data_IF_139090231506
#
_entry.id   IF_139090231506
#
_cell.length_a   1.000
_cell.length_b   1.000
_cell.length_c   1.000
_cell.angle_alpha   90.00
_cell.angle_beta   90.00
_cell.angle_gamma   90.00
#
_symmetry.space_group_name_H-M   'P 1'
#
loop_
_entity.id
_entity.type
_entity.pdbx_description
1 polymer ?
#
# COMPACT_ATOMS: atom_id res chain seq x y z
N UNK A 1 3.29 50.70 7.79
CA UNK A 1 2.83 50.78 5.96
C UNK A 1 2.40 49.35 5.73
N UNK A 2 0.96 49.27 5.45
CA UNK A 2 0.52 48.18 4.63
C UNK A 2 1.35 48.04 3.30
N UNK A 3 2.30 46.72 3.12
CA UNK A 3 2.96 47.06 1.83
C UNK A 3 1.77 46.13 0.87
N UNK A 4 1.78 46.56 -0.01
CA UNK A 4 1.09 46.40 -0.87
C UNK A 4 1.04 45.21 -1.26
N UNK A 5 0.86 44.03 -1.46
CA UNK A 5 0.94 42.71 -1.16
C UNK A 5 0.88 42.39 -3.48
N UNK A 6 0.84 42.94 -3.91
CA UNK A 6 0.69 43.48 -5.71
C UNK A 6 2.36 43.94 -5.74
N UNK A 7 2.64 45.03 -5.18
CA UNK A 7 4.12 45.88 -5.03
C UNK A 7 5.41 44.62 -4.95
N UNK A 8 4.99 43.85 -3.73
CA UNK A 8 5.82 43.01 -2.81
C UNK A 8 6.05 41.72 -4.26
N UNK A 9 5.02 41.53 -4.84
CA UNK A 9 5.43 39.97 -5.17
C UNK A 9 6.33 40.44 -6.92
N UNK A 10 5.96 41.35 -7.02
CA UNK A 10 6.49 42.05 -8.52
C UNK A 10 7.58 41.75 -9.28
N UNK A 11 8.80 41.81 -7.93
CA UNK A 11 10.16 41.06 -8.58
C UNK A 11 10.20 39.43 -9.28
N UNK A 12 8.89 39.09 -8.28
CA UNK A 12 9.36 37.85 -8.26
C UNK A 12 8.33 37.16 -9.24
N UNK A 13 7.40 37.80 -9.82
CA UNK A 13 6.49 37.16 -11.26
C UNK A 13 6.98 36.54 -12.10
N UNK A 14 8.40 37.01 -12.67
CA UNK A 14 8.65 36.28 -13.61
C UNK A 14 9.24 34.72 -13.40
N UNK A 15 9.16 34.23 -12.00
CA UNK A 15 9.63 33.10 -11.53
C UNK A 15 8.48 32.46 -11.45
N UNK A 16 7.23 32.74 -11.17
CA UNK A 16 5.70 32.01 -11.03
C UNK A 16 5.47 31.55 -12.34
N UNK A 17 5.47 30.09 -12.44
CA UNK A 17 4.60 29.72 -13.50
C UNK A 17 2.97 29.07 -13.42
N UNK A 18 2.71 29.25 -14.44
CA UNK A 18 0.92 28.60 -13.98
C UNK A 18 1.49 26.98 -14.77
N UNK A 19 1.17 25.84 -13.72
CA UNK A 19 1.17 24.35 -14.35
C UNK A 19 0.38 23.90 -15.84
N UNK A 20 1.06 23.66 -16.98
CA UNK A 20 0.51 23.29 -17.97
C UNK A 20 -0.47 22.11 -18.13
N UNK A 21 -0.46 21.68 -19.08
CA UNK A 21 -0.83 20.31 -19.61
C UNK A 21 0.37 19.29 -20.14
N UNK A 22 0.91 18.54 -19.04
CA UNK A 22 2.14 17.26 -19.13
C UNK A 22 3.23 18.21 -17.96
N UNK A 23 3.07 18.87 -17.10
CA UNK A 23 3.96 19.59 -16.03
C UNK A 23 3.72 18.52 -14.89
N UNK A 24 3.89 18.19 -14.36
CA UNK A 24 4.02 17.28 -13.35
C UNK A 24 4.38 18.02 -11.86
N UNK A 25 3.53 17.73 -11.12
CA UNK A 25 3.47 19.11 -10.00
C UNK A 25 3.91 17.97 -8.68
N UNK A 26 4.68 18.18 -8.02
CA UNK A 26 5.04 17.17 -6.56
C UNK A 26 4.58 17.71 -4.87
N UNK A 27 2.94 17.78 -4.89
CA UNK A 27 2.59 18.23 -3.85
C UNK A 27 2.10 17.31 -2.81
N UNK A 28 2.58 16.23 -2.90
CA UNK A 28 2.48 15.03 -1.92
C UNK A 28 3.67 14.51 -1.63
N UNK A 29 4.53 14.91 -1.82
CA UNK A 29 5.94 13.80 -1.19
C UNK A 29 7.38 14.90 -1.49
N UNK A 30 8.21 15.24 -0.84
CA UNK A 30 9.48 15.93 -0.60
C UNK A 30 10.63 15.22 -1.83
N UNK A 31 11.60 15.85 -2.66
CA UNK A 31 12.03 15.40 -3.36
C UNK A 31 13.25 14.62 -2.81
N UNK A 32 13.68 14.70 -1.71
CA UNK A 32 15.00 14.40 -1.01
C UNK A 32 14.14 13.97 0.37
N UNK A 33 13.28 13.86 1.07
CA UNK A 33 13.07 13.54 2.01
C UNK A 33 11.16 12.71 2.21
N UNK A 34 10.93 11.53 2.86
CA UNK A 34 9.85 11.47 2.95
C UNK A 34 8.52 12.32 2.95
N UNK A 35 9.27 13.57 3.71
CA UNK A 35 7.81 14.59 4.13
C UNK A 35 7.01 15.12 2.96
N UNK A 36 5.54 15.30 3.84
CA UNK A 36 4.46 15.07 3.17
C UNK A 36 3.85 16.60 3.57
N UNK A 37 2.85 17.26 3.53
CA UNK A 37 2.28 18.16 4.22
C UNK A 37 1.36 17.77 5.29
N UNK A 38 1.14 16.07 5.51
CA UNK A 38 1.01 16.11 7.06
C UNK A 38 2.48 15.98 7.75
N UNK A 39 3.48 16.05 7.31
CA UNK A 39 4.56 16.42 8.13
C UNK A 39 4.89 17.65 9.47
N UNK A 40 5.03 17.33 10.36
CA UNK A 40 5.07 18.71 10.80
C UNK A 40 5.37 20.46 10.46
N UNK A 41 6.23 19.74 9.42
CA UNK A 41 7.04 21.27 8.66
C UNK A 41 5.92 21.38 7.54
N UNK A 42 5.07 20.62 6.94
CA UNK A 42 4.47 21.07 5.61
C UNK A 42 5.15 20.45 4.79
N UNK A 43 5.01 20.81 3.33
CA UNK A 43 5.91 20.13 1.88
C UNK A 43 5.81 22.02 1.57
N UNK A 44 6.85 22.42 0.76
CA UNK A 44 7.00 23.30 -0.31
C UNK A 44 7.25 23.35 -1.57
N UNK A 45 6.28 23.83 -2.50
CA UNK A 45 5.77 23.38 -3.60
C UNK A 45 6.42 24.66 -4.49
N UNK A 46 7.61 24.40 -5.32
CA UNK A 46 8.02 25.24 -5.88
C UNK A 46 7.46 26.22 -7.44
N UNK A 47 6.79 27.56 -6.79
CA UNK A 47 6.10 28.11 -7.85
C UNK A 47 6.63 27.64 -9.65
N UNK A 48 7.96 27.75 -9.78
CA UNK A 48 8.29 27.48 -11.01
C UNK A 48 8.53 25.47 -11.74
N UNK A 49 8.86 25.37 -10.97
CA UNK A 49 9.55 23.70 -11.03
C UNK A 49 8.86 23.10 -10.48
N UNK A 50 7.74 22.99 -9.65
CA UNK A 50 6.57 22.36 -9.23
C UNK A 50 7.19 21.14 -8.40
N UNK A 51 8.39 21.09 -8.06
CA UNK A 51 8.90 19.98 -7.01
C UNK A 51 8.74 20.14 -5.74
N UNK A 52 8.19 19.70 -5.16
CA UNK A 52 7.85 19.26 -4.09
C UNK A 52 9.66 19.26 -2.95
N UNK A 53 9.24 20.29 -1.81
CA UNK A 53 10.40 20.16 -0.84
C UNK A 53 10.30 20.33 0.58
N UNK A 54 10.37 20.10 1.60
CA UNK A 54 10.15 19.72 3.54
C UNK A 54 10.68 20.95 3.46
N UNK A 55 10.79 20.94 5.10
CA UNK A 55 11.28 22.21 5.06
C UNK A 55 12.69 22.42 5.62
N UNK A 56 13.58 20.80 5.96
CA UNK A 56 14.69 20.98 5.90
C UNK A 56 15.29 20.69 4.40
N UNK A 57 14.73 20.94 3.01
CA UNK A 57 14.98 20.83 1.79
C UNK A 57 14.96 21.85 1.11
N UNK A 58 14.01 22.68 1.06
CA UNK A 58 13.50 23.94 0.66
C UNK A 58 14.58 25.15 0.70
N UNK A 59 15.47 25.84 1.76
CA UNK A 59 16.60 26.16 1.95
C UNK A 59 17.56 25.59 0.64
N UNK A 60 18.07 24.60 1.05
CA UNK A 60 18.91 23.78 -0.31
C UNK A 60 18.28 24.60 -1.87
N UNK A 61 17.17 24.33 -2.14
CA UNK A 61 16.62 24.33 -3.08
C UNK A 61 16.51 25.94 -3.72
N UNK A 62 16.46 26.81 -2.73
CA UNK A 62 16.67 28.15 -2.63
C UNK A 62 17.99 28.71 -3.09
N UNK A 63 19.07 28.41 -2.16
CA UNK A 63 20.23 28.55 -2.20
C UNK A 63 20.90 28.18 -3.34
N UNK A 64 20.56 26.83 -4.61
CA UNK A 64 21.22 26.50 -5.08
C UNK A 64 20.32 27.15 -6.63
N UNK A 65 19.33 27.13 -6.62
CA UNK A 65 18.46 27.94 -7.77
C UNK A 65 18.02 29.11 -8.15
N UNK A 66 18.32 29.92 -6.34
CA UNK A 66 17.57 31.41 -6.84
C UNK A 66 16.16 31.74 -6.32
N UNK A 67 15.30 30.55 -6.64
CA UNK A 67 14.05 30.41 -6.41
C UNK A 67 13.89 31.06 -5.12
N UNK A 68 12.84 32.02 -5.21
CA UNK A 68 12.25 32.76 -3.76
C UNK A 68 10.83 32.29 -3.63
N UNK A 69 10.01 31.88 -4.52
CA UNK A 69 8.40 31.79 -4.22
C UNK A 69 8.21 30.34 -4.07
N UNK A 70 7.22 29.50 -3.34
CA UNK A 70 6.99 29.01 -2.71
C UNK A 70 5.98 28.32 -2.63
N UNK A 71 4.86 27.30 -2.71
CA UNK A 71 3.63 27.46 -2.24
C UNK A 71 4.00 26.62 -0.66
N UNK A 72 3.12 26.40 -0.13
CA UNK A 72 3.76 25.86 1.32
C UNK A 72 2.75 25.17 1.76
N UNK A 73 1.99 23.90 1.76
CA UNK A 73 0.79 23.09 2.09
C UNK A 73 1.47 22.22 3.00
N UNK A 74 0.36 22.25 4.30
CA UNK A 74 0.09 21.51 5.93
C UNK A 74 -1.28 20.82 5.89
N UNK A 75 -1.09 20.04 6.30
CA UNK A 75 -2.86 19.04 6.31
C UNK A 75 -2.38 18.83 7.93
N UNK A 76 -3.59 19.29 8.76
CA UNK A 76 -3.77 19.54 10.29
C UNK A 76 -4.69 18.15 10.19
N UNK A 77 -4.20 17.43 10.84
CA UNK A 77 -5.23 15.97 11.26
C UNK A 77 -6.26 15.84 12.80
N UNK A 78 -7.15 15.81 12.57
CA UNK A 78 -7.74 16.05 14.29
C UNK A 78 -8.32 14.67 14.38
N UNK A 79 -8.36 14.14 15.40
CA UNK A 79 -9.37 13.05 16.06
C UNK A 79 -10.72 13.65 16.71
N UNK A 80 -11.83 12.94 15.51
CA UNK A 80 -13.12 13.47 16.65
C UNK A 80 -13.47 12.78 17.84
N UNK A 81 -13.64 13.84 18.51
CA UNK A 81 -14.36 13.22 19.94
C UNK A 81 -15.24 12.98 20.05
N UNK A 82 -15.24 11.22 20.24
CA UNK A 82 -16.51 10.55 20.73
C UNK A 82 -16.91 11.17 22.35
N UNK A 83 -17.98 11.83 22.19
CA UNK A 83 -18.39 12.71 23.12
C UNK A 83 -19.75 12.34 23.13
N UNK A 84 -20.34 11.32 24.33
CA UNK A 84 -21.83 11.25 24.35
C UNK A 84 -23.05 11.24 23.66
N UNK A 85 -23.41 10.15 24.68
CA UNK A 85 -24.93 10.02 23.95
C UNK A 85 -26.06 11.10 23.25
N UNK A 86 -26.74 11.08 22.41
CA UNK A 86 -27.57 12.17 21.86
C UNK A 86 -28.07 12.20 20.38
N UNK A 87 -28.92 11.57 20.30
CA UNK A 87 -29.03 11.82 18.58
C UNK A 87 -29.29 13.13 17.75
N UNK A 88 -28.24 13.55 17.46
CA UNK A 88 -28.10 14.91 16.83
C UNK A 88 -26.89 14.46 15.89
N UNK A 89 -27.39 13.87 14.31
CA UNK A 89 -26.44 13.89 13.36
C UNK A 89 -25.58 15.21 13.17
N UNK A 90 -24.11 15.13 12.95
CA UNK A 90 -23.26 16.23 13.66
C UNK A 90 -23.54 16.51 11.58
N UNK A 91 -24.17 18.13 11.43
CA UNK A 91 -23.52 18.70 10.87
C UNK A 91 -22.32 18.87 10.12
N UNK A 92 -22.08 18.23 8.75
CA UNK A 92 -20.84 18.02 8.41
C UNK A 92 -20.43 19.67 8.40
N UNK A 93 -19.33 20.59 8.87
CA UNK A 93 -18.90 21.57 8.33
C UNK A 93 -17.52 21.03 7.29
N UNK A 94 -18.25 22.01 6.20
CA UNK A 94 -17.28 22.00 5.14
C UNK A 94 -15.99 22.58 5.17
N UNK A 95 -14.68 21.45 5.46
CA UNK A 95 -13.70 21.95 5.30
C UNK A 95 -13.36 22.04 3.82
N UNK A 96 -13.07 22.68 3.28
CA UNK A 96 -12.57 22.95 1.96
C UNK A 96 -10.88 21.83 2.16
N UNK A 97 -11.47 20.36 1.60
CA UNK A 97 -10.12 19.43 1.46
C UNK A 97 -10.15 19.86 -0.08
N UNK A 98 -8.90 20.56 -0.36
CA UNK A 98 -8.06 20.28 -1.71
C UNK A 98 -6.77 19.56 -2.38
N UNK A 99 -5.97 18.79 -1.02
CA UNK A 99 -5.58 18.19 -1.29
C UNK A 99 -5.53 17.13 -1.73
N UNK A 100 -5.44 16.05 -2.69
CA UNK A 100 -5.95 14.97 -3.27
C UNK A 100 -4.44 14.43 -2.92
N UNK A 101 -3.98 14.65 -1.58
CA UNK A 101 -3.52 13.54 -0.98
C UNK A 101 -3.92 12.36 -1.16
N UNK A 102 -3.64 11.31 -2.07
CA UNK A 102 -4.10 10.42 -2.21
C UNK A 102 -4.07 9.48 -0.80
N UNK A 103 -5.32 9.59 -0.18
CA UNK A 103 -5.70 8.99 1.16
C UNK A 103 -5.02 7.71 1.21
N UNK A 104 -4.11 7.45 2.42
CA UNK A 104 -3.71 6.69 2.98
C UNK A 104 -5.09 5.74 3.14
N UNK A 105 -5.82 4.78 2.21
CA UNK A 105 -6.90 3.94 2.37
C UNK A 105 -6.75 3.63 3.56
N UNK A 106 -5.61 2.86 3.99
CA UNK A 106 -5.89 2.11 4.87
C UNK A 106 -6.98 2.69 6.48
N UNK A 107 -7.20 4.04 6.24
CA UNK A 107 -8.37 4.78 7.12
C UNK A 107 -9.42 4.92 7.13
N UNK A 108 -10.15 3.98 6.78
CA UNK A 108 -11.77 3.40 6.73
C UNK A 108 -12.09 3.85 8.27
N UNK A 109 -11.67 5.08 8.36
CA UNK A 109 -12.11 5.82 9.91
C UNK A 109 -13.01 7.39 9.55
N UNK A 110 -14.08 6.52 10.10
CA UNK A 110 -15.26 7.78 10.44
C UNK A 110 -14.79 8.86 10.98
N UNK A 111 -13.45 8.52 12.34
CA UNK A 111 -12.91 9.06 12.95
C UNK A 111 -12.18 10.72 13.07
N UNK A 112 -11.72 10.52 12.00
CA UNK A 112 -10.60 11.87 11.43
C UNK A 112 -11.29 13.03 10.85
N UNK A 113 -11.14 14.27 11.22
CA UNK A 113 -11.19 15.42 10.58
C UNK A 113 -9.98 15.67 10.08
N UNK A 114 -10.19 16.11 9.01
CA UNK A 114 -8.93 16.63 8.35
C UNK A 114 -8.75 18.74 7.32
N UNK A 115 -8.14 18.89 8.07
CA UNK A 115 -8.30 20.79 7.58
C UNK A 115 -6.86 21.12 7.10
N UNK A 116 -7.13 21.09 5.67
CA UNK A 116 -5.71 21.33 4.74
C UNK A 116 -5.54 22.93 4.79
N UNK A 117 -4.23 23.79 5.10
CA UNK A 117 -3.75 25.07 4.90
C UNK A 117 -2.98 25.49 3.42
N UNK A 118 -3.20 26.46 3.15
CA UNK A 118 -2.04 26.33 2.12
C UNK A 118 -1.29 28.29 2.00
N UNK A 119 -0.31 28.49 1.97
CA UNK A 119 0.00 29.64 2.04
C UNK A 119 1.13 30.02 0.67
N UNK A 120 1.37 31.11 0.33
CA UNK A 120 2.51 31.44 -0.56
C UNK A 120 4.16 31.86 0.61
N UNK A 121 5.06 31.29 0.59
CA UNK A 121 6.13 31.32 1.38
C UNK A 121 6.85 32.52 0.09
N UNK A 122 7.32 33.27 0.69
CA UNK A 122 8.68 34.16 -0.34
C UNK A 122 10.07 34.53 0.98
N UNK A 123 11.34 33.79 0.05
CA UNK A 123 12.15 33.82 0.57
C UNK A 123 13.05 34.96 0.54
N UNK A 124 14.03 35.36 1.31
CA UNK A 124 14.75 34.62 2.36
C UNK A 124 13.81 35.10 3.57
N UNK A 125 13.36 36.01 4.05
CA UNK A 125 12.61 36.50 5.02
C UNK A 125 11.49 35.69 5.27
N UNK A 126 10.70 34.68 4.50
CA UNK A 126 9.64 33.93 4.91
C UNK A 126 8.47 34.47 4.94
N UNK A 127 8.14 35.07 4.46
CA UNK A 127 7.13 36.12 4.00
C UNK A 127 5.88 35.55 3.87
N UNK A 128 5.01 34.80 5.19
CA UNK A 128 3.88 34.26 4.83
C UNK A 128 2.86 35.06 4.09
N UNK A 129 1.79 34.64 2.71
CA UNK A 129 0.66 35.30 2.51
C UNK A 129 -0.29 33.95 2.70
N UNK A 130 -1.49 34.06 3.36
CA UNK A 130 -1.92 32.89 3.24
C UNK A 130 -3.44 32.66 2.29
N UNK A 131 -3.37 31.38 1.62
CA UNK A 131 -4.38 31.14 0.33
C UNK A 131 -5.95 30.59 1.02
N UNK A 132 -6.85 31.51 0.51
CA UNK A 132 -7.50 32.15 -1.07
C UNK A 132 -7.36 33.29 -0.68
N UNK A 133 -6.38 34.15 -1.39
CA UNK A 133 -6.43 35.32 -1.01
C UNK A 133 -6.42 36.39 -2.37
N UNK A 134 -7.59 36.35 -2.74
CA UNK A 134 -8.53 36.46 -4.09
C UNK A 134 -8.44 37.76 -4.76
N UNK A 135 -8.50 38.87 -3.31
CA UNK A 135 -8.55 40.72 -3.90
C UNK A 135 -7.55 41.09 -3.73
N UNK A 136 -6.55 41.02 -3.10
CA UNK A 136 -4.61 41.04 -2.61
C UNK A 136 -3.63 40.37 -3.49
N UNK A 137 -3.92 39.82 -4.32
CA UNK A 137 -3.38 38.59 -5.36
C UNK A 137 -3.39 39.01 -6.29
N UNK A 138 -1.83 39.36 -7.49
CA UNK A 138 -2.67 39.55 -8.85
C UNK A 138 -2.89 38.52 -9.32
N UNK A 139 -3.39 38.38 -10.44
CA UNK A 139 -4.65 37.60 -11.48
C UNK A 139 -3.68 36.16 -11.96
N UNK A 140 -2.23 36.72 -12.11
CA UNK A 140 -1.43 35.44 -12.51
C UNK A 140 -0.80 34.36 -11.28
N UNK A 141 -0.75 35.23 -10.24
CA UNK A 141 -0.50 34.82 -9.11
C UNK A 141 -2.02 33.72 -8.66
N UNK A 142 -2.87 34.43 -8.50
CA UNK A 142 -3.96 33.25 -8.25
C UNK A 142 -4.12 32.44 -9.20
N UNK A 143 -4.17 32.15 -10.21
CA UNK A 143 -4.14 31.23 -11.46
C UNK A 143 -2.73 30.82 -10.89
N UNK A 144 -1.82 30.72 -11.11
CA UNK A 144 -0.91 29.74 -10.77
C UNK A 144 -1.26 29.05 -9.89
N UNK A 145 -1.35 29.61 -8.43
CA UNK A 145 -1.86 28.77 -7.02
C UNK A 145 -3.01 28.08 -7.00
N UNK A 146 -4.11 28.35 -7.73
CA UNK A 146 -4.82 27.37 -7.82
C UNK A 146 -4.87 26.03 -8.99
N UNK A 147 -4.29 26.50 -10.48
CA UNK A 147 -3.79 25.86 -10.93
C UNK A 147 -2.90 24.61 -10.28
N UNK A 148 -1.75 25.00 -9.05
CA UNK A 148 -1.25 23.89 -8.20
C UNK A 148 -2.00 22.99 -7.58
N UNK A 149 -2.94 23.97 -6.84
CA UNK A 149 -3.71 23.16 -6.03
C UNK A 149 -4.87 22.37 -6.43
N UNK A 150 -5.01 22.18 -7.83
CA UNK A 150 -5.92 21.31 -8.61
C UNK A 150 -5.22 20.51 -9.31
N UNK A 151 -3.71 20.55 -9.38
CA UNK A 151 -3.00 20.12 -10.36
C UNK A 151 -2.79 18.55 -10.25
N UNK A 152 -3.49 17.27 -10.66
CA UNK A 152 -3.19 15.71 -10.72
C UNK A 152 -2.35 15.46 -10.16
N UNK A 153 -1.81 14.39 -9.25
CA UNK A 153 -0.76 13.50 -8.77
C UNK A 153 -0.12 12.81 -9.68
N UNK A 154 1.43 12.98 -9.65
CA UNK A 154 2.17 12.46 -11.15
C UNK A 154 2.36 11.54 -10.96
N UNK A 155 1.50 10.36 -9.95
CA UNK A 155 1.73 8.79 -10.31
C UNK A 155 0.15 8.37 -10.30
N UNK A 156 -0.47 9.32 -10.98
CA UNK A 156 -2.03 8.86 -10.82
C UNK A 156 -1.85 7.57 -12.23
N UNK A 157 -0.90 7.61 -13.33
CA UNK A 157 -1.10 6.56 -14.32
C UNK A 157 -0.73 5.03 -13.62
N UNK A 158 0.21 5.27 -12.47
CA UNK A 158 0.40 3.91 -11.74
C UNK A 158 -0.48 3.77 -10.46
N UNK A 159 -1.51 4.43 -10.46
CA UNK A 159 -2.39 3.95 -9.61
C UNK A 159 -3.88 3.24 -10.27
N UNK A 160 -4.55 2.06 -10.51
CA UNK A 160 -5.53 1.53 -11.06
C UNK A 160 -6.44 1.70 -10.06
N UNK A 161 -7.64 2.14 -10.29
CA UNK A 161 -9.20 1.72 -8.97
C UNK A 161 -8.35 0.41 -8.31
N UNK A 162 -8.78 0.48 -7.19
CA UNK A 162 -8.69 -0.66 -6.19
C UNK A 162 -9.32 -1.87 -6.62
N UNK A 163 -8.26 -3.11 -6.99
CA UNK A 163 -8.28 -4.09 -7.77
C UNK A 163 -8.91 -5.22 -6.67
N UNK A 164 -10.36 -5.30 -6.59
CA UNK A 164 -10.44 -6.72 -5.95
C UNK A 164 -9.68 -7.86 -6.77
N UNK A 165 -9.59 -8.36 -6.73
CA UNK A 165 -8.56 -9.67 -7.59
C UNK A 165 -9.91 -10.23 -8.66
N UNK A 166 -10.15 -9.89 -9.82
CA UNK A 166 -11.96 -10.52 -10.18
C UNK A 166 -11.07 -12.08 -10.39
N UNK A 167 -11.75 -12.87 -9.20
CA UNK A 167 -11.50 -14.19 -9.34
C UNK A 167 -12.14 -15.00 -10.79
N UNK A 168 -11.47 -15.09 -11.65
CA UNK A 168 -12.34 -15.81 -13.26
C UNK A 168 -12.41 -17.07 -12.62
N UNK A 169 -13.77 -16.88 -13.80
CA UNK A 169 -14.02 -18.38 -13.69
C UNK A 169 -13.54 -19.51 -14.81
N UNK A 170 -13.47 -20.41 -14.04
CA UNK A 170 -12.54 -21.71 -14.41
C UNK A 170 -13.28 -22.21 -15.51
N UNK A 171 -12.13 -22.09 -16.55
CA UNK A 171 -12.28 -23.20 -17.92
C UNK A 171 -12.84 -24.28 -18.04
N UNK A 172 -12.76 -25.06 -16.71
CA UNK A 172 -13.31 -26.45 -16.68
C UNK A 172 -14.53 -26.66 -15.99
N UNK A 173 -15.51 -25.06 -15.08
CA UNK A 173 -16.10 -25.17 -14.27
C UNK A 173 -17.77 -25.86 -15.45
N UNK A 174 -17.71 -25.44 -16.84
CA UNK A 174 -19.02 -25.96 -17.59
C UNK A 174 -18.95 -26.83 -18.25
N UNK A 175 -17.56 -27.58 -18.56
CA UNK A 175 -17.24 -28.98 -19.19
C UNK A 175 -16.82 -29.85 -18.32
N UNK A 176 -16.81 -29.91 -16.82
CA UNK A 176 -16.29 -30.92 -15.62
C UNK A 176 -17.65 -31.97 -15.79
N UNK A 177 -16.70 -33.64 -15.71
CA UNK A 177 -17.59 -34.17 -16.00
C UNK A 177 -17.33 -35.06 -14.59
N UNK A 178 -18.48 -35.03 -14.22
CA UNK A 178 -18.78 -35.72 -12.75
C UNK A 178 -19.15 -37.33 -12.70
N UNK A 179 -18.24 -38.34 -12.35
CA UNK A 179 -18.21 -39.70 -12.33
C UNK A 179 -18.98 -40.51 -11.46
N UNK A 180 -19.96 -41.09 -11.79
CA UNK A 180 -21.07 -41.57 -11.41
C UNK A 180 -20.43 -43.12 -10.77
N UNK A 181 -19.60 -42.72 -9.57
CA UNK A 181 -19.33 -44.05 -8.56
C UNK A 181 -19.62 -43.93 -7.30
N UNK A 182 -20.97 -43.67 -7.40
CA UNK A 182 -21.71 -43.69 -6.30
C UNK A 182 -21.30 -42.97 -4.86
N UNK A 183 -20.47 -42.39 -4.65
CA UNK A 183 -19.92 -41.50 -3.49
C UNK A 183 -20.73 -40.58 -2.93
N UNK A 184 -20.78 -41.05 -1.69
CA UNK A 184 -21.43 -39.74 -0.57
C UNK A 184 -20.74 -39.13 0.09
N UNK A 185 -20.33 -37.82 0.12
CA UNK A 185 -19.76 -37.52 1.31
C UNK A 185 -20.30 -37.12 2.39
N UNK A 186 -19.84 -37.46 3.74
CA UNK A 186 -20.47 -36.92 5.08
C UNK A 186 -20.31 -35.73 5.23
N UNK A 187 -21.05 -35.42 5.90
CA UNK A 187 -21.36 -34.20 6.59
C UNK A 187 -19.90 -33.63 7.41
N UNK A 188 -19.40 -33.89 8.19
CA UNK A 188 -17.99 -34.18 8.92
C UNK A 188 -17.06 -35.21 8.57
N UNK A 189 -16.54 -35.17 9.96
CA UNK A 189 -15.26 -35.80 10.04
C UNK A 189 -14.41 -36.61 8.69
N UNK A 190 -14.52 -35.86 8.02
CA UNK A 190 -13.54 -35.98 6.71
C UNK A 190 -12.25 -36.48 7.21
N UNK A 191 -11.24 -37.27 6.33
CA UNK A 191 -9.92 -37.54 6.41
C UNK A 191 -9.40 -38.19 5.08
N UNK A 192 -7.90 -37.63 4.90
CA UNK A 192 -7.42 -37.92 4.01
C UNK A 192 -7.45 -39.32 2.96
N UNK A 193 -8.00 -39.74 2.09
CA UNK A 193 -7.53 -41.05 1.85
C UNK A 193 -6.13 -41.86 2.02
N UNK A 194 -5.07 -40.99 1.72
CA UNK A 194 -3.68 -41.43 1.22
C UNK A 194 -2.88 -41.54 3.56
N UNK A 195 -3.25 -40.28 4.11
CA UNK A 195 -2.49 -40.44 5.08
C UNK A 195 -3.56 -40.23 6.13
N UNK A 196 -2.94 -39.78 7.75
CA UNK A 196 -3.86 -39.52 8.46
C UNK A 196 -4.34 -38.23 9.21
N UNK A 197 -4.37 -36.83 7.88
CA UNK A 197 -4.69 -35.93 7.80
C UNK A 197 -5.91 -35.52 8.20
N UNK A 198 -6.75 -34.85 8.79
CA UNK A 198 -8.51 -34.63 9.06
C UNK A 198 -8.44 -32.51 8.30
N UNK A 199 -7.26 -32.37 8.56
CA UNK A 199 -7.48 -30.44 8.38
C UNK A 199 -6.63 -30.02 7.21
N UNK A 200 -7.12 -29.25 6.49
CA UNK A 200 -7.06 -28.80 4.85
C UNK A 200 -7.19 -30.07 3.67
N UNK A 201 -8.63 -30.16 3.85
CA UNK A 201 -8.82 -31.10 2.95
C UNK A 201 -9.47 -30.42 1.40
N UNK A 202 -9.23 -31.24 0.47
CA UNK A 202 -9.52 -30.57 -1.09
C UNK A 202 -10.63 -31.88 -1.56
N UNK A 203 -11.94 -31.31 -1.74
CA UNK A 203 -12.72 -32.85 -2.28
C UNK A 203 -12.33 -32.36 -4.08
N UNK A 204 -12.26 -33.56 -4.86
CA UNK A 204 -11.66 -33.15 -6.00
C UNK A 204 -13.10 -33.46 -6.41
N UNK A 205 -13.83 -32.82 -7.92
CA UNK A 205 -15.05 -32.13 -7.95
C UNK A 205 -15.68 -33.36 -9.11
N UNK A 206 -14.42 -33.88 -9.72
CA UNK A 206 -14.94 -35.16 -10.91
C UNK A 206 -15.23 -36.51 -10.11
N UNK A 207 -14.15 -36.69 -9.22
CA UNK A 207 -14.30 -38.28 -8.56
C UNK A 207 -14.76 -38.35 -7.18
N UNK A 208 -14.57 -37.14 -6.47
CA UNK A 208 -15.40 -37.28 -4.65
C UNK A 208 -14.33 -37.64 -3.98
N UNK A 209 -12.97 -38.04 -4.67
CA UNK A 209 -11.51 -37.93 -3.88
C UNK A 209 -11.27 -36.59 -2.74
N UNK A 210 -11.07 -37.24 -1.52
CA UNK A 210 -10.91 -36.40 -0.39
C UNK A 210 -9.19 -36.44 -0.43
N UNK A 211 -8.69 -35.47 -0.54
CA UNK A 211 -6.99 -35.71 -0.03
C UNK A 211 -6.48 -34.02 0.46
N UNK A 212 -5.08 -34.09 1.16
CA UNK A 212 -4.99 -33.33 1.53
C UNK A 212 -4.08 -32.56 0.76
N UNK A 213 -4.19 -30.94 1.38
CA UNK A 213 -3.37 -29.88 0.21
C UNK A 213 -1.92 -30.13 0.28
N UNK A 214 -1.12 -28.58 -0.02
CA UNK A 214 0.47 -28.81 -0.55
C UNK A 214 0.83 -28.77 0.54
N UNK A 215 2.18 -29.76 0.39
CA UNK A 215 3.13 -29.78 1.94
C UNK A 215 4.36 -28.51 1.46
N UNK A 216 4.19 -28.29 2.80
CA UNK A 216 5.25 -27.09 2.78
C UNK A 216 6.21 -26.91 4.00
N UNK A 217 7.24 -26.52 3.75
CA UNK A 217 8.86 -26.50 4.27
C UNK A 217 9.22 -26.68 5.68
N UNK A 218 7.82 -25.74 6.17
CA UNK A 218 7.95 -25.04 7.64
C UNK A 218 6.95 -26.78 8.36
N UNK A 219 6.69 -27.53 7.87
CA UNK A 219 6.36 -28.52 8.53
C UNK A 219 4.57 -28.32 8.87
N UNK A 220 3.99 -27.57 8.30
CA UNK A 220 2.41 -27.13 8.21
C UNK A 220 1.78 -27.16 6.58
N UNK A 221 0.86 -27.59 6.50
CA UNK A 221 -0.46 -27.75 5.43
C UNK A 221 -0.12 -29.70 4.94
N UNK A 222 -0.79 -29.71 4.16
CA UNK A 222 -1.10 -31.08 3.92
C UNK A 222 0.29 -31.88 2.83
N UNK A 223 0.10 -32.86 2.79
CA UNK A 223 1.13 -34.08 2.06
C UNK A 223 1.79 -33.94 0.94
N UNK A 224 0.64 -32.59 0.14
CA UNK A 224 0.52 -32.68 -1.42
C UNK A 224 -0.50 -33.78 -2.45
N UNK A 225 -0.96 -34.57 -1.54
CA UNK A 225 -2.16 -35.50 -2.06
C UNK A 225 -3.06 -35.29 -2.99
N UNK A 226 -3.59 -33.89 -2.89
CA UNK A 226 -4.33 -33.29 -3.98
C UNK A 226 -4.02 -33.19 -5.63
N UNK A 227 -2.45 -32.71 -5.16
CA UNK A 227 -1.90 -32.85 -6.63
C UNK A 227 -1.49 -34.06 -6.97
N UNK A 228 -0.67 -34.62 -6.48
CA UNK A 228 -0.52 -36.04 -6.30
C UNK A 228 -1.67 -37.07 -7.19
N UNK A 229 -2.83 -36.70 -6.81
CA UNK A 229 -3.93 -37.24 -7.00
C UNK A 229 -3.90 -36.56 -8.92
N UNK A 230 -4.16 -35.18 -8.80
CA UNK A 230 -4.41 -34.76 -9.84
C UNK A 230 -3.72 -34.99 -11.38
N UNK A 231 -2.04 -35.27 -10.67
CA UNK A 231 -1.20 -35.47 -11.32
C UNK A 231 -1.54 -37.31 -12.46
N UNK A 232 -2.50 -37.91 -11.15
CA UNK A 232 -2.43 -39.37 -12.23
C UNK A 232 -3.97 -39.98 -12.27
N UNK A 233 -4.72 -38.96 -12.62
CA UNK A 233 -6.32 -38.91 -13.31
C UNK A 233 -6.64 -37.70 -13.93
N UNK A 234 -5.88 -36.25 -13.96
CA UNK A 234 -6.03 -35.22 -14.70
C UNK A 234 -7.58 -35.01 -14.41
N UNK A 235 -7.97 -34.86 -12.99
CA UNK A 235 -9.37 -34.32 -12.28
C UNK A 235 -8.81 -32.67 -12.27
N UNK A 236 -9.31 -31.76 -12.39
CA UNK A 236 -8.76 -30.52 -12.85
C UNK A 236 -9.40 -29.77 -11.69
N UNK A 237 -10.30 -29.74 -11.02
CA UNK A 237 -11.46 -29.33 -10.17
C UNK A 237 -11.24 -29.36 -8.46
N UNK A 238 -10.78 -28.51 -7.51
CA UNK A 238 -10.71 -29.42 -6.20
C UNK A 238 -11.52 -28.12 -5.41
N UNK A 239 -12.53 -28.43 -4.44
CA UNK A 239 -13.49 -27.45 -3.53
C UNK A 239 -12.63 -27.62 -2.17
N UNK A 240 -12.31 -26.60 -1.33
CA UNK A 240 -12.03 -26.73 -0.08
C UNK A 240 -13.48 -27.16 0.72
N UNK A 241 -13.22 -28.50 1.84
CA UNK A 241 -14.06 -28.87 2.63
C UNK A 241 -14.45 -28.16 3.74
N UNK A 242 -14.12 -26.79 3.64
CA UNK A 242 -13.92 -26.50 4.82
C UNK A 242 -14.55 -24.93 4.69
N UNK A 243 -14.32 -24.54 3.58
CA UNK A 243 -15.17 -22.83 3.34
C UNK A 243 -16.32 -22.93 2.37
N UNK A 244 -17.25 -24.40 2.62
CA UNK A 244 -18.30 -24.60 1.76
C UNK A 244 -19.39 -23.65 2.76
N UNK A 245 -19.62 -22.78 2.39
CA UNK A 245 -21.04 -22.06 2.93
C UNK A 245 -21.91 -21.27 2.26
N UNK A 246 -23.17 -21.09 2.21
CA UNK A 246 -24.40 -20.74 1.12
C UNK A 246 -24.08 -19.62 0.49
N UNK A 247 -22.94 -18.79 0.16
CA UNK A 247 -22.63 -18.13 -0.56
C UNK A 247 -21.93 -18.30 -1.39
N UNK A 248 -21.29 -19.23 -0.92
CA UNK A 248 -19.94 -19.89 -2.44
C UNK A 248 -19.18 -20.94 -1.21
N UNK A 249 -17.66 -21.41 -2.55
CA UNK A 249 -16.98 -22.47 -1.14
C UNK A 249 -15.46 -22.07 -2.77
N UNK A 250 -14.29 -21.80 -1.61
CA UNK A 250 -13.15 -21.63 -2.03
C UNK A 250 -13.08 -23.21 -3.21
N UNK A 251 -12.57 -22.73 -4.48
CA UNK A 251 -12.30 -24.00 -5.82
C UNK A 251 -11.09 -23.43 -6.29
N UNK A 252 -10.45 -24.48 -5.98
CA UNK A 252 -8.65 -24.54 -6.78
C UNK A 252 -8.89 -25.36 -8.21
N UNK A 253 -7.79 -24.62 -9.42
CA UNK A 253 -8.31 -25.39 -10.68
C UNK A 253 -6.63 -25.45 -10.66
N UNK A 254 -6.29 -26.80 -10.61
CA UNK A 254 -4.80 -27.61 -10.77
C UNK A 254 -4.29 -27.62 -12.27
N UNK A 255 -5.12 -27.29 -13.45
CA UNK A 255 -5.08 -26.83 -14.67
C UNK A 255 -4.50 -25.21 -15.06
N UNK A 256 -5.12 -24.52 -13.96
CA UNK A 256 -5.34 -22.88 -14.15
C UNK A 256 -3.72 -22.77 -13.13
N UNK A 257 -3.15 -23.72 -12.34
CA UNK A 257 -2.94 -23.02 -11.01
C UNK A 257 -2.99 -22.17 -9.91
N UNK A 258 -4.29 -21.76 -10.19
CA UNK A 258 -5.10 -21.11 -9.38
C UNK A 258 -6.57 -20.86 -8.81
N UNK A 259 -6.63 -19.49 -7.91
CA UNK A 259 -8.50 -19.83 -7.43
C UNK A 259 -9.23 -19.50 -8.30
N UNK A 260 -9.96 -20.13 -8.52
CA UNK A 260 -11.55 -19.86 -9.56
C UNK A 260 -12.84 -20.14 -9.15
N UNK A 261 -13.59 -19.66 -9.84
CA UNK A 261 -14.67 -19.31 -9.64
C UNK A 261 -15.29 -20.39 -10.06
N UNK A 262 -16.50 -21.32 -9.73
CA UNK A 262 -17.22 -22.16 -10.21
C UNK A 262 -18.51 -21.77 -10.16
N UNK A 263 -19.38 -21.36 -11.33
CA UNK A 263 -20.57 -20.92 -11.27
C UNK A 263 -21.51 -22.07 -11.36
N UNK A 264 -21.04 -23.21 -11.38
CA UNK A 264 -22.14 -24.92 -11.35
C UNK A 264 -21.88 -25.44 -9.88
N UNK A 265 -20.79 -24.47 -8.92
CA UNK A 265 -20.52 -25.38 -7.66
C UNK A 265 -21.71 -25.81 -6.65
N UNK A 266 -22.83 -25.46 -7.09
CA UNK A 266 -24.14 -25.85 -6.17
C UNK A 266 -24.69 -27.39 -6.78
N UNK A 267 -24.36 -27.22 -7.93
CA UNK A 267 -24.85 -28.57 -8.83
C UNK A 267 -23.47 -29.48 -9.10
N UNK A 268 -22.45 -29.03 -8.18
CA UNK A 268 -21.06 -30.24 -8.33
C UNK A 268 -21.33 -30.69 -7.31
N UNK A 269 -21.65 -29.79 -6.11
CA UNK A 269 -21.58 -30.46 -5.01
C UNK A 269 -23.12 -31.24 -4.58
N UNK A 270 -23.93 -31.01 -4.83
CA UNK A 270 -25.05 -31.87 -4.83
C UNK A 270 -24.53 -33.31 -5.77
N UNK A 271 -24.34 -33.43 -6.57
CA UNK A 271 -23.37 -34.83 -6.91
C UNK A 271 -22.96 -36.02 -6.24
N UNK A 272 -22.53 -35.16 -4.92
CA UNK A 272 -21.59 -35.96 -3.79
C UNK A 272 -22.92 -36.11 -2.81
N UNK A 273 -23.76 -35.41 -2.62
CA UNK A 273 -24.85 -35.21 -1.82
C UNK A 273 -24.61 -34.37 -0.80
N UNK A 274 -23.71 -33.17 -1.06
CA UNK A 274 -23.58 -31.82 -0.41
C UNK A 274 -24.43 -31.17 -0.77
N UNK A 275 -25.41 -30.35 0.08
CA UNK A 275 -26.19 -29.14 0.25
C UNK A 275 -26.10 -28.24 0.68
N UNK A 276 -25.47 -27.37 -0.11
CA UNK A 276 -25.12 -25.87 0.63
C UNK A 276 -25.66 -24.82 1.86
N UNK A 277 -27.40 -25.14 1.03
CA UNK A 277 -28.30 -24.64 2.03
C UNK A 277 -28.64 -25.53 3.89
N UNK A 278 -28.21 -26.93 3.84
CA UNK A 278 -28.40 -27.37 5.18
C UNK A 278 -27.02 -27.38 5.89
N UNK A 279 -25.81 -27.07 5.20
CA UNK A 279 -24.53 -26.69 6.53
C UNK A 279 -25.09 -25.80 7.26
N UNK A 280 -25.98 -24.73 7.46
CA UNK A 280 -26.37 -23.53 8.12
C UNK A 280 -27.11 -24.17 9.47
N UNK A 281 -27.85 -25.29 8.87
CA UNK A 281 -28.56 -25.43 10.25
C UNK A 281 -28.49 -26.28 11.54
N UNK A 282 -27.00 -26.30 11.84
CA UNK A 282 -26.48 -27.32 12.90
C UNK A 282 -25.22 -26.21 13.46
N UNK A 283 -24.77 -25.22 12.79
CA UNK A 283 -24.16 -24.26 13.62
C UNK A 283 -24.71 -23.74 15.27
N UNK A 284 -25.90 -23.84 15.06
CA UNK A 284 -27.06 -23.06 15.79
C UNK A 284 -27.09 -24.32 17.69
N UNK A 285 -27.20 -25.43 17.05
CA UNK A 285 -27.61 -26.68 18.32
C UNK A 285 -26.95 -27.40 19.05
N UNK A 286 -25.65 -26.96 19.09
CA UNK A 286 -24.42 -27.75 19.34
C UNK A 286 -23.41 -27.21 20.52
N UNK A 287 -23.79 -27.38 21.47
CA UNK A 287 -22.44 -27.27 23.10
C UNK A 287 -21.54 -25.95 22.57
N UNK A 288 -21.64 -25.16 23.01
CA UNK A 288 -20.15 -24.12 23.17
C UNK A 288 -19.60 -24.69 24.60
N UNK A 289 -18.79 -26.25 23.58
CA UNK A 289 -17.33 -26.35 24.47
C UNK A 289 -16.47 -25.27 23.58
N UNK A 290 -15.67 -24.25 24.19
CA UNK A 290 -14.75 -23.48 23.63
C UNK A 290 -13.90 -23.85 22.38
N UNK A 291 -13.63 -23.71 21.32
CA UNK A 291 -12.95 -23.91 20.40
C UNK A 291 -13.01 -23.02 19.97
N UNK A 292 -12.89 -22.04 20.00
CA UNK A 292 -12.37 -21.03 18.76
C UNK A 292 -11.82 -21.48 17.77
N UNK A 293 -12.64 -21.56 16.52
CA UNK A 293 -12.38 -21.62 15.66
C UNK A 293 -11.31 -20.56 14.89
N UNK A 294 -10.13 -21.25 15.18
CA UNK A 294 -8.89 -20.55 14.47
C UNK A 294 -9.29 -20.38 13.19
N UNK A 295 -9.57 -18.46 12.36
CA UNK A 295 -9.34 -18.53 11.06
C UNK A 295 -8.25 -19.03 10.78
N UNK A 296 -8.56 -19.99 9.52
CA UNK A 296 -7.47 -20.81 8.87
C UNK A 296 -6.18 -19.75 8.11
N UNK A 297 -5.15 -19.58 8.87
CA UNK A 297 -3.99 -18.89 8.40
C UNK A 297 -3.33 -19.15 6.95
N UNK A 298 -4.00 -18.39 6.28
CA UNK A 298 -3.44 -18.39 4.98
C UNK A 298 -1.79 -18.71 4.41
N UNK A 299 -0.83 -19.04 3.06
CA UNK A 299 0.10 -18.85 2.75
C UNK A 299 0.33 -17.42 3.71
N UNK A 300 -0.13 -16.32 3.42
CA UNK A 300 -0.28 -15.14 3.42
C UNK A 300 -0.18 -15.29 4.74
N UNK A 301 -1.22 -15.57 5.57
CA UNK A 301 -1.09 -14.91 6.88
C UNK A 301 0.16 -15.74 7.87
N UNK A 302 0.70 -16.95 7.22
CA UNK A 302 1.89 -17.77 7.96
C UNK A 302 3.07 -16.65 7.52
N UNK A 303 3.74 -15.88 6.24
CA UNK A 303 4.50 -15.36 5.91
C UNK A 303 4.52 -14.43 6.66
N UNK A 304 3.24 -13.31 7.01
CA UNK A 304 2.93 -12.35 7.65
C UNK A 304 2.92 -12.64 9.31
N UNK A 305 3.31 -13.64 9.82
CA UNK A 305 2.83 -14.16 10.96
C UNK A 305 1.45 -13.62 12.02
N UNK A 306 0.35 -13.70 10.82
CA UNK A 306 -1.10 -13.43 11.20
C UNK A 306 -1.75 -14.07 12.15
N UNK A 307 -2.30 -13.21 12.81
CA UNK A 307 -2.63 -13.97 14.40
C UNK A 307 -1.13 -14.17 15.08
N UNK A 308 -0.10 -14.45 14.97
CA UNK A 308 0.81 -14.03 16.07
C UNK A 308 0.84 -13.05 16.82
N UNK A 309 0.82 -12.82 17.68
CA UNK A 309 0.97 -11.80 18.84
C UNK A 309 2.89 -11.31 18.92
N UNK A 310 3.08 -11.00 18.15
CA UNK A 310 4.25 -10.11 17.13
C UNK A 310 4.99 -8.67 18.17
N UNK A 311 6.64 -8.40 18.75
CA UNK A 311 6.78 -7.84 19.39
C UNK A 311 6.76 -6.62 18.54
N UNK A 312 5.88 -5.33 18.10
CA UNK A 312 6.30 -4.28 17.41
C UNK A 312 7.44 -4.02 17.79
N UNK A 313 8.73 -3.98 16.62
CA UNK A 313 10.08 -3.09 17.07
C UNK A 313 9.90 -2.09 16.16
N UNK A 314 10.56 -0.82 16.69
CA UNK A 314 11.11 0.86 16.18
C UNK A 314 12.56 0.94 16.39
N UNK A 315 12.49 1.76 15.22
CA UNK A 315 14.11 2.63 15.84
C UNK A 315 14.61 2.41 14.29
N UNK A 316 15.97 2.63 13.92
CA UNK A 316 16.93 2.70 13.50
C UNK A 316 16.61 1.71 12.51
N UNK A 317 16.48 0.98 11.73
CA UNK A 317 16.77 -0.17 10.44
C UNK A 317 14.94 -0.94 10.65
N UNK A 318 14.41 -0.44 11.47
CA UNK A 318 13.05 -1.00 11.55
C UNK A 318 11.57 -0.42 11.01
N UNK A 319 12.10 0.43 9.82
CA UNK A 319 10.98 1.24 9.17
C UNK A 319 10.23 0.38 8.26
N UNK A 320 9.19 -0.34 8.45
CA UNK A 320 7.96 -0.63 7.20
C UNK A 320 8.12 0.02 5.76
N UNK A 321 7.88 -0.58 4.78
CA UNK A 321 8.10 0.19 2.71
C UNK A 321 6.64 -0.12 3.13
N UNK A 322 5.65 0.55 2.97
CA UNK A 322 4.47 0.70 2.43
C UNK A 322 4.36 0.02 0.94
N UNK A 323 3.00 -1.37 0.70
CA UNK A 323 2.51 -1.60 -0.56
C UNK A 323 1.80 -0.43 -1.57
N UNK A 324 2.20 -0.59 -2.44
CA UNK A 324 2.23 0.30 -3.67
C UNK A 324 1.28 -0.25 -4.77
N UNK A 325 0.45 -1.16 -3.94
CA UNK A 325 -0.50 -1.87 -5.02
C UNK A 325 0.73 -3.09 -5.61
N UNK A 326 0.88 -3.93 -5.33
CA UNK A 326 1.73 -5.32 -5.93
C UNK A 326 3.42 -5.06 -5.80
N UNK A 327 3.57 -4.54 -4.80
CA UNK A 327 5.15 -4.09 -4.67
C UNK A 327 5.59 -4.34 -3.98
N UNK A 328 5.26 -5.63 -3.21
CA UNK A 328 5.57 -6.39 -1.95
C UNK A 328 7.18 -7.08 -2.62
N UNK A 329 7.65 -7.49 -3.85
CA UNK A 329 8.33 -7.86 -4.47
C UNK A 329 10.07 -7.00 -3.74
N UNK A 330 9.67 -5.15 -5.05
CA UNK A 330 10.59 -4.30 -4.45
C UNK A 330 10.79 -4.14 -3.12
N UNK A 331 9.58 -4.14 -1.88
CA UNK A 331 9.76 -3.37 -0.76
C UNK A 331 10.79 -4.56 -0.08
N UNK A 332 10.83 -6.12 -0.47
CA UNK A 332 12.15 -6.88 -0.28
C UNK A 332 13.15 -6.95 -0.44
N UNK A 333 13.03 -6.60 -1.54
CA UNK A 333 14.49 -6.31 -2.12
C UNK A 333 15.48 -4.95 -1.83
N UNK A 334 14.29 -4.08 -1.26
CA UNK A 334 14.98 -2.77 -1.30
C UNK A 334 15.14 -2.47 0.29
N UNK A 335 14.70 -3.50 1.57
CA UNK A 335 14.72 -3.87 3.07
C UNK A 335 16.27 -4.85 3.04
N UNK A 336 16.36 -5.77 1.66
CA UNK A 336 17.64 -6.54 1.90
C UNK A 336 18.53 -5.31 2.07
N UNK A 337 18.62 -4.84 0.74
CA UNK A 337 20.00 -4.26 0.05
C UNK A 337 20.49 -3.32 1.17
N UNK A 338 19.59 -2.63 1.81
CA UNK A 338 20.09 -1.17 3.11
C UNK A 338 20.17 -2.16 4.41
N UNK A 339 20.25 -3.38 4.29
CA UNK A 339 20.98 -4.16 5.19
C UNK A 339 22.23 -4.62 5.31
N UNK A 340 23.02 -4.35 3.88
CA UNK A 340 24.42 -4.86 3.84
C UNK A 340 25.17 -3.61 3.84
N UNK A 341 26.02 -3.20 4.75
CA UNK A 341 27.42 -2.02 5.41
C UNK A 341 27.26 -1.24 3.74
N UNK A 342 27.70 -1.77 2.96
CA UNK A 342 28.49 -1.36 1.40
C UNK A 342 27.55 -0.13 0.77
N UNK A 343 26.05 -0.78 0.87
CA UNK A 343 24.96 0.29 0.25
C UNK A 343 24.57 0.65 1.47
N UNK A 344 24.85 1.12 2.83
CA UNK A 344 24.62 1.72 3.38
C UNK A 344 25.71 2.99 3.61
N UNK A 345 26.76 2.68 3.39
CA UNK A 345 28.17 3.85 3.45
C UNK A 345 27.40 4.48 2.23
N UNK A 346 27.98 3.91 0.87
CA UNK A 346 27.49 4.42 -0.30
C UNK A 346 26.57 5.40 -0.17
N UNK A 347 24.91 5.09 0.03
CA UNK A 347 24.36 6.25 -0.65
C UNK A 347 23.78 6.96 1.32
N UNK A 348 23.52 5.98 2.65
CA UNK A 348 23.50 6.86 3.46
C UNK A 348 24.48 7.74 4.44
N UNK A 349 25.84 6.91 4.29
CA UNK A 349 27.75 7.49 4.56
C UNK A 349 27.35 8.95 3.56
N UNK A 350 27.27 9.10 2.40
CA UNK A 350 27.05 10.33 1.67
C UNK A 350 26.44 11.12 1.64
N UNK A 351 25.41 10.84 1.89
CA UNK A 351 24.27 11.40 2.15
C UNK A 351 23.74 13.23 1.62
N UNK A 352 24.25 13.68 2.04
CA UNK A 352 24.80 15.16 2.07
C UNK A 352 25.69 15.58 0.75
N UNK A 353 26.51 14.85 0.05
CA UNK A 353 27.42 14.79 -1.11
C UNK A 353 26.31 14.44 -1.99
N UNK A 354 25.45 13.39 -2.17
CA UNK A 354 24.81 13.50 -3.05
C UNK A 354 23.90 14.60 -2.97
N UNK A 355 23.48 14.49 -1.82
CA UNK A 355 22.27 16.02 -2.31
C UNK A 355 22.64 17.12 -2.69
N UNK A 356 23.98 17.29 -2.36
CA UNK A 356 24.68 19.00 -2.68
C UNK A 356 25.03 18.83 -4.60
N UNK A 357 25.33 17.63 -4.69
CA UNK A 357 25.44 17.48 -6.16
C UNK A 357 24.28 16.92 -7.24
N UNK A 358 23.12 16.71 -6.84
CA UNK A 358 22.25 16.45 -7.18
C UNK A 358 21.46 17.35 -8.85
N UNK A 359 20.91 16.71 -9.50
CA UNK A 359 20.80 17.77 -10.59
C UNK A 359 19.53 18.84 -10.27
N UNK A 360 18.92 19.73 -10.65
CA UNK A 360 18.16 20.60 -10.46
C UNK A 360 16.43 19.91 -10.36
N UNK A 361 16.38 18.71 -10.85
CA UNK A 361 15.42 18.08 -10.57
C UNK A 361 15.72 17.08 -9.93
N UNK A 362 16.00 16.46 -9.14
CA UNK A 362 16.21 15.93 -7.90
C UNK A 362 15.15 14.42 -7.84
N UNK A 363 13.78 14.44 -8.68
CA UNK A 363 12.58 12.90 -8.59
C UNK A 363 13.19 12.27 -10.08
N UNK A 364 14.33 12.47 -10.95
CA UNK A 364 14.99 12.54 -11.40
C UNK A 364 16.39 11.92 -11.39
N UNK A 365 17.04 11.66 -10.19
CA UNK A 365 18.45 11.23 -9.84
C UNK A 365 18.04 9.93 -8.88
N UNK A 366 18.90 8.73 -9.55
CA UNK A 366 18.32 7.42 -9.45
C UNK A 366 19.54 7.61 -7.80
N UNK A 367 20.89 8.21 -7.68
CA UNK A 367 21.66 8.62 -6.14
C UNK A 367 20.75 9.23 -5.48
N UNK A 368 20.16 10.14 -5.83
CA UNK A 368 19.21 11.17 -4.75
C UNK A 368 17.99 9.98 -4.31
N UNK A 369 17.62 9.66 -4.94
CA UNK A 369 16.60 8.36 -4.85
C UNK A 369 16.28 7.33 -3.74
N UNK A 370 18.12 6.83 -4.07
CA UNK A 370 18.53 5.75 -3.19
C UNK A 370 18.52 5.89 -1.91
N UNK A 371 19.61 7.08 -2.04
CA UNK A 371 19.62 7.74 -0.39
C UNK A 371 19.21 8.28 0.01
N UNK A 372 17.85 9.01 -0.46
CA UNK A 372 16.31 9.56 0.51
C UNK A 372 15.82 7.92 0.54
N UNK A 373 15.87 7.08 0.12
CA UNK A 373 15.23 5.87 0.27
C UNK A 373 16.23 4.82 1.75
N UNK A 374 17.33 4.84 1.56
CA UNK A 374 18.56 4.68 2.75
C UNK A 374 17.57 5.11 3.93
N UNK A 375 18.22 6.55 3.65
CA UNK A 375 17.89 7.15 4.87
C UNK A 375 16.32 7.32 5.68
N UNK A 376 15.23 7.16 4.59
CA UNK A 376 14.07 6.46 5.03
C UNK A 376 14.20 5.46 5.90
N UNK A 377 14.91 4.40 5.91
CA UNK A 377 14.85 3.14 6.17
C UNK A 377 15.86 2.91 7.20
N UNK A 378 16.75 4.03 7.61
CA UNK A 378 18.04 3.61 7.97
C UNK A 378 18.02 4.74 9.45
N UNK A 379 17.39 5.89 9.27
CA UNK A 379 17.19 7.10 10.55
C UNK A 379 16.19 6.88 11.48
N UNK A 380 15.00 5.67 11.43
CA UNK A 380 14.12 5.69 12.77
C UNK A 380 13.10 6.59 12.04
N UNK A 381 12.92 7.58 11.95
CA UNK A 381 12.18 8.95 11.93
C UNK A 381 10.83 8.58 11.28
N UNK A 382 10.23 7.44 10.22
CA UNK A 382 9.46 6.55 10.63
C UNK A 382 9.40 5.76 10.89
N UNK A 383 9.87 5.22 12.05
CA UNK A 383 9.75 4.47 12.72
C UNK A 383 9.66 4.53 14.66
N UNK A 384 8.53 5.48 14.63
CA UNK A 384 8.38 5.77 15.71
C UNK A 384 7.33 5.14 16.77
N UNK A 385 7.73 4.75 17.91
CA UNK A 385 6.44 4.02 18.69
C UNK A 385 5.25 5.07 19.29
N UNK A 386 4.11 3.94 19.27
CA UNK A 386 2.67 5.70 19.09
C UNK A 386 3.20 6.39 21.08
N UNK A 387 2.74 7.84 20.65
CA UNK A 387 3.21 8.34 22.19
C UNK A 387 2.68 7.92 23.34
N UNK A 388 3.10 8.06 24.27
CA UNK A 388 2.47 7.88 25.53
C UNK A 388 1.25 8.49 25.99
N UNK A 389 0.26 9.10 25.28
CA UNK A 389 -0.50 10.31 25.79
C UNK A 389 -1.86 8.85 26.38
N UNK A 390 -1.99 7.69 26.07
CA UNK A 390 -3.21 7.13 26.91
C UNK A 390 -2.90 5.92 27.69
N UNK A 391 -1.60 6.26 28.27
CA UNK A 391 -1.47 5.05 29.37
C UNK A 391 -2.48 4.94 31.25
N UNK A 392 -3.63 5.40 30.68
CA UNK A 392 -4.95 5.30 31.83
C UNK A 392 -5.83 4.90 31.23
N UNK A 393 -6.28 4.61 29.67
CA UNK A 393 -7.51 4.66 29.40
C UNK A 393 -7.42 3.24 28.75
N UNK A 394 -6.06 2.39 28.20
CA UNK A 394 -6.23 1.05 26.90
C UNK A 394 -6.14 0.23 27.55
N UNK A 395 -6.61 -0.22 28.66
CA UNK A 395 -7.10 -1.60 29.10
C UNK A 395 -8.47 -1.80 28.27
N UNK A 396 -9.11 -1.63 27.73
CA UNK A 396 -10.28 -1.75 27.18
C UNK A 396 -10.57 -1.63 25.63
N UNK A 397 -10.07 -1.17 24.63
CA UNK A 397 -9.71 -1.18 23.03
C UNK A 397 -8.25 -2.04 22.84
N UNK A 398 -8.57 -2.89 22.94
CA UNK A 398 -7.45 -3.97 22.36
C UNK A 398 -7.39 -3.87 20.82
N UNK A 399 -8.64 -3.26 19.87
CA UNK A 399 -8.79 -3.12 18.23
C UNK A 399 -8.14 -2.38 17.66
N UNK A 400 -7.38 -1.15 17.81
CA UNK A 400 -6.92 -0.09 16.89
C UNK A 400 -5.40 -0.21 16.91
N UNK A 401 -4.67 -1.42 16.36
CA UNK A 401 -3.37 -1.36 16.21
C UNK A 401 -2.90 0.20 15.40
N UNK A 402 -2.71 0.86 16.33
CA UNK A 402 -1.52 1.97 15.15
C UNK A 402 -0.53 1.37 14.92
N UNK A 403 -0.75 1.28 13.33
CA UNK A 403 0.49 0.25 12.57
C UNK A 403 1.29 1.61 12.28
N UNK A 404 2.88 1.16 12.41
CA UNK A 404 3.74 2.13 11.82
C UNK A 404 3.36 2.78 10.40
N UNK A 405 3.64 4.12 10.41
CA UNK A 405 3.19 4.77 8.67
C UNK A 405 3.77 4.22 8.10
N UNK A 406 5.22 3.87 8.21
CA UNK A 406 5.92 3.46 7.45
C UNK A 406 6.70 4.39 6.54
N UNK A 407 7.54 4.20 4.94
CA UNK A 407 7.86 4.68 4.12
C UNK A 407 6.86 4.61 2.40
N UNK A 408 6.68 5.54 1.80
CA UNK A 408 6.04 5.06 0.62
C UNK A 408 6.79 5.15 -0.91
N UNK A 409 7.98 4.37 -1.31
CA UNK A 409 8.80 4.72 -2.16
C UNK A 409 8.04 5.12 -3.37
N UNK A 410 7.33 5.74 -3.63
CA UNK A 410 6.23 5.84 -5.13
C UNK A 410 7.25 6.41 -6.10
N UNK A 411 8.20 7.61 -5.64
CA UNK A 411 9.08 8.47 -6.70
C UNK A 411 10.20 7.43 -7.21
N UNK A 412 11.09 6.30 -6.41
CA UNK A 412 11.92 5.35 -6.49
C UNK A 412 11.45 4.34 -7.62
N UNK A 413 9.95 3.80 -7.51
CA UNK A 413 9.46 3.19 -8.01
C UNK A 413 8.87 3.31 -9.69
N UNK A 414 8.31 5.13 -9.61
CA UNK A 414 8.10 5.89 -10.75
C UNK A 414 9.67 5.82 -11.99
N UNK A 415 10.55 5.95 -11.13
CA UNK A 415 11.54 6.29 -11.72
C UNK A 415 12.51 4.84 -12.60
N UNK A 416 12.81 3.99 -11.77
CA UNK A 416 13.38 2.53 -11.93
C UNK A 416 12.12 1.67 -13.12
N UNK A 417 11.07 1.91 -12.87
CA UNK A 417 9.93 1.46 -13.43
C UNK A 417 9.55 2.10 -15.10
N UNK A 418 10.50 3.08 -15.52
CA UNK A 418 9.95 4.14 -16.22
C UNK A 418 10.09 3.39 -17.44
N UNK A 419 9.52 2.87 -18.97
CA UNK A 419 9.97 2.14 -19.97
C UNK A 419 9.85 1.23 -19.62
N UNK A 420 10.14 0.31 -18.65
CA UNK A 420 10.31 -1.25 -18.47
C UNK A 420 8.89 -1.73 -18.53
N UNK A 421 8.84 -3.29 -19.54
CA UNK A 421 7.68 -3.88 -19.73
C UNK A 421 7.31 -4.57 -18.35
N UNK A 422 8.07 -4.77 -18.01
CA UNK A 422 7.30 -5.73 -16.39
C UNK A 422 7.13 -4.62 -15.19
N UNK A 423 8.28 -3.84 -14.76
CA UNK A 423 7.62 -3.16 -13.70
C UNK A 423 6.99 -1.75 -13.54
N UNK A 424 7.02 -1.20 -15.27
CA UNK A 424 5.60 -0.27 -15.30
C UNK A 424 4.86 -0.34 -15.14
N UNK A 425 3.93 -1.48 -14.95
CA UNK A 425 3.07 -2.51 -14.35
C UNK A 425 2.62 -2.51 -12.98
N UNK A 426 1.41 -2.85 -12.41
CA UNK A 426 1.58 -2.94 -11.27
C UNK A 426 0.90 -4.21 -11.05
N UNK A 427 0.93 -4.98 -11.48
CA UNK A 427 0.91 -6.49 -11.34
C UNK A 427 2.26 -7.40 -10.07
N UNK A 428 1.98 -7.81 -10.34
CA UNK A 428 2.89 -8.91 -9.23
C UNK A 428 4.00 -9.59 -9.94
N UNK A 429 5.17 -9.05 -9.72
CA UNK A 429 6.59 -9.20 -10.09
C UNK A 429 7.52 -10.12 -9.75
N UNK A 430 8.53 -10.94 -9.68
CA UNK A 430 9.56 -11.76 -9.43
C UNK A 430 10.81 -10.79 -8.85
N UNK A 431 10.78 -11.17 -7.61
CA UNK A 431 11.89 -10.42 -6.89
C UNK A 431 13.46 -10.44 -7.23
N UNK A 432 14.09 -11.69 -7.92
CA UNK A 432 15.30 -11.67 -8.56
C UNK A 432 15.04 -11.15 -9.83
N UNK A 433 14.39 -10.94 -10.68
CA UNK A 433 14.22 -10.19 -11.86
C UNK A 433 14.66 -8.80 -11.57
N UNK A 434 13.26 -8.03 -10.40
CA UNK A 434 13.38 -6.68 -10.32
C UNK A 434 15.19 -6.60 -9.43
N UNK A 435 15.56 -7.20 -8.91
CA UNK A 435 16.87 -6.85 -8.17
C UNK A 435 18.16 -6.82 -9.02
N UNK A 436 18.11 -7.92 -9.82
CA UNK A 436 19.29 -8.00 -11.28
C UNK A 436 19.36 -6.47 -12.12
N UNK A 437 17.56 -5.97 -12.38
CA UNK A 437 17.26 -4.65 -12.64
C UNK A 437 17.56 -3.74 -11.96
N UNK A 438 17.76 -3.34 -10.60
CA UNK A 438 18.36 -2.71 -10.08
C UNK A 438 19.74 -2.90 -9.95
N UNK A 439 20.33 -3.61 -9.71
CA UNK A 439 21.96 -3.80 -10.08
C UNK A 439 22.11 -2.95 -10.94
N UNK A 440 21.68 -3.03 -12.44
CA UNK A 440 21.86 -2.49 -13.83
C UNK A 440 22.27 -1.14 -13.45
N UNK A 441 20.86 -0.64 -12.97
CA UNK A 441 20.91 0.86 -12.24
C UNK A 441 22.00 1.43 -11.47
N UNK A 442 22.43 0.56 -10.34
CA UNK A 442 23.53 0.71 -9.91
C UNK A 442 25.17 0.80 -10.71
N UNK A 443 25.12 -0.14 -11.45
CA UNK A 443 26.07 -0.08 -11.96
C UNK A 443 26.39 1.26 -13.17
N UNK A 444 25.57 1.59 -14.01
CA UNK A 444 25.25 2.42 -14.73
C UNK A 444 25.04 3.46 -14.35
N UNK A 445 24.79 4.35 -13.06
CA UNK A 445 24.66 5.42 -12.14
C UNK A 445 26.57 5.62 -11.80
N UNK A 446 27.13 4.35 -11.31
CA UNK A 446 28.53 4.37 -10.68
C UNK A 446 29.81 4.78 -11.92
N UNK A 447 28.96 4.17 -13.13
CA UNK A 447 30.06 4.37 -14.25
C UNK A 447 29.95 6.09 -15.37
N UNK A 448 29.11 6.43 -14.53
CA UNK A 448 28.88 8.20 -14.93
C UNK A 448 29.75 9.52 -13.72
N UNK A 449 30.02 8.68 -12.76
CA UNK A 449 30.92 9.40 -11.84
C UNK A 449 32.52 8.98 -11.64
#
# INVERSE_FOLDING_TARGET
MATDLGELLVPYMPTIRVPKTGDRVFKSECAFSFDSPESEGGLYVCMNTFLGFGREHVERHYRKTGQSVYMHLKRHVKEKSTGAAGGAIPRRKNGKVFLDLELNRDFNGEDYEYEDEAKLVIFPDHFEIPLPNIEELPALVTIACDAVLNAPSPYKKQEPESWEEDIQVSKHARSLRQLDNGVKIPPSGWKCQRCEMKENLWLNLTDGAIFCGKWFFDGSGGNGHALDHYKQTNHPLAVKLDTINPDGADVYSFDEEEAVLDPQISEHLSHFGIDMLQMQQRTENGHHTDNNARPRVSEWEVIQESGMKLKAVYGPGYTGVKNLGNSCYMGTVLQVLFSIPDFQRMYVGNLQRIFDYSPLDPTQDFATQMAKLGHGLLSGQHSKPPMKSELIEQVMKEEYKLQQKGISPRMLKSMVSRGHPEFSSNRQQDAHEFFLHLIKFIEVSEAVD
#
